data_IF_636002366782
#
_entry.id   IF_636002366782
#
_cell.length_a   1.000
_cell.length_b   1.000
_cell.length_c   1.000
_cell.angle_alpha   90.00
_cell.angle_beta   90.00
_cell.angle_gamma   90.00
#
_symmetry.space_group_name_H-M   'P 1'
#
loop_
_entity.id
_entity.type
_entity.pdbx_description
1 polymer ?
#
# COMPACT_ATOMS: atom_id res chain seq x y z
N UNK A 1 2.38 6.64 -7.08
CA UNK A 1 3.95 6.73 -6.43
C UNK A 1 5.20 7.09 -7.65
N UNK A 2 5.68 7.88 -7.17
CA UNK A 2 7.24 8.15 -7.56
C UNK A 2 8.29 7.18 -7.13
N UNK A 3 9.06 7.09 -8.58
CA UNK A 3 10.41 6.19 -8.30
C UNK A 3 10.74 6.70 -6.76
N UNK A 4 11.34 5.68 -5.75
CA UNK A 4 11.63 5.27 -4.70
C UNK A 4 11.19 6.41 -3.61
N UNK A 5 9.55 6.68 -3.63
CA UNK A 5 8.72 7.15 -2.95
C UNK A 5 8.18 6.40 -1.53
N UNK A 6 8.50 6.97 -0.55
CA UNK A 6 8.00 6.50 0.51
C UNK A 6 7.11 7.49 1.36
N UNK A 7 5.95 6.34 1.51
CA UNK A 7 5.43 7.20 3.18
C UNK A 7 5.01 6.25 4.04
N UNK A 8 5.22 6.89 5.58
CA UNK A 8 4.80 6.57 6.25
C UNK A 8 3.70 7.01 7.13
N UNK A 9 2.83 5.93 8.23
CA UNK A 9 1.87 6.19 8.61
C UNK A 9 2.03 5.73 10.03
N UNK A 10 2.04 6.41 11.29
CA UNK A 10 3.10 6.03 12.83
C UNK A 10 1.25 5.11 13.38
N UNK A 11 0.15 5.55 12.61
CA UNK A 11 -1.10 5.05 13.02
C UNK A 11 -2.15 5.44 12.02
N UNK A 12 -3.39 4.50 12.03
CA UNK A 12 -4.48 4.24 10.86
C UNK A 12 -5.33 5.30 11.49
N UNK A 13 -5.37 6.36 9.75
CA UNK A 13 -6.36 7.36 9.98
C UNK A 13 -7.93 7.02 10.67
N UNK A 14 -8.36 6.00 10.29
CA UNK A 14 -9.45 5.29 10.62
C UNK A 14 -9.03 4.20 10.97
N UNK A 15 -9.37 3.66 12.25
CA UNK A 15 -9.46 2.22 13.11
C UNK A 15 -10.38 1.24 11.93
N UNK A 16 -9.94 -0.08 11.44
CA UNK A 16 -10.52 -1.12 10.57
C UNK A 16 -11.31 -0.49 9.25
N UNK A 17 -10.43 0.59 8.93
CA UNK A 17 -10.73 0.34 7.45
C UNK A 17 -10.20 -0.24 6.20
N UNK A 18 -11.40 -0.52 5.36
CA UNK A 18 -10.31 -1.70 4.56
C UNK A 18 -10.28 -0.94 3.05
N UNK A 19 -8.53 -1.41 2.72
CA UNK A 19 -8.05 -0.99 1.51
C UNK A 19 -8.37 -1.98 0.47
N UNK A 20 -8.26 -1.47 -0.29
CA UNK A 20 -8.16 -2.14 -1.77
C UNK A 20 -7.05 -1.94 -2.51
N UNK A 21 -5.80 -2.78 -3.20
CA UNK A 21 -5.24 -1.89 -3.90
C UNK A 21 -4.46 -2.82 -5.00
N UNK A 22 -4.99 -1.95 -6.04
CA UNK A 22 -5.04 -2.61 -7.49
C UNK A 22 -3.45 -1.87 -8.20
N UNK A 23 -2.31 -2.82 -8.44
CA UNK A 23 -1.37 -2.36 -8.60
C UNK A 23 -1.28 -2.69 -10.30
N UNK A 24 -1.51 -1.32 -10.90
CA UNK A 24 -1.55 -1.41 -12.68
C UNK A 24 0.02 -1.22 -13.39
N UNK A 25 0.98 -0.68 -12.57
CA UNK A 25 2.53 -0.78 -13.35
C UNK A 25 3.53 -0.36 -12.04
N UNK A 26 4.55 -0.79 -12.37
CA UNK A 26 5.84 -0.88 -11.54
C UNK A 26 5.75 -1.82 -9.72
N UNK A 27 6.23 -1.72 -8.99
CA UNK A 27 6.26 -2.31 -7.81
C UNK A 27 5.98 -1.20 -6.48
N UNK A 28 5.01 -1.93 -5.54
CA UNK A 28 4.75 -1.50 -4.95
C UNK A 28 5.15 -2.15 -3.30
N UNK A 29 5.81 -2.43 -2.41
CA UNK A 29 5.94 -3.21 -1.22
C UNK A 29 5.33 -2.18 0.20
N UNK A 30 4.07 -2.51 0.65
CA UNK A 30 3.25 -2.03 1.78
C UNK A 30 3.79 -3.10 2.96
N UNK A 31 4.02 -2.59 3.90
CA UNK A 31 4.47 -3.03 5.63
C UNK A 31 3.48 -2.65 6.17
N UNK A 32 2.68 -3.44 7.14
CA UNK A 32 2.09 -3.31 8.09
C UNK A 32 2.40 -3.94 9.34
N UNK A 33 2.70 -3.49 10.58
CA UNK A 33 3.50 -3.74 11.57
C UNK A 33 5.06 -4.85 11.23
N UNK A 34 4.35 -6.13 11.53
CA UNK A 34 5.65 -7.49 11.23
C UNK A 34 5.58 -7.55 9.86
N UNK A 35 4.22 -7.35 9.02
CA UNK A 35 3.99 -8.08 7.51
C UNK A 35 3.92 -7.25 6.89
N UNK A 36 4.63 -7.71 5.46
CA UNK A 36 4.92 -7.40 4.41
C UNK A 36 4.68 -8.07 3.12
N UNK A 37 4.26 -7.32 1.99
CA UNK A 37 3.64 -7.58 1.20
C UNK A 37 4.10 -6.74 -0.10
N UNK A 38 4.98 -7.29 -1.20
CA UNK A 38 5.17 -6.98 -2.58
C UNK A 38 4.23 -7.33 -3.88
N UNK A 39 4.03 -5.86 -4.15
CA UNK A 39 2.83 -6.11 -5.74
C UNK A 39 3.35 -5.65 -6.33
N UNK A 40 3.04 -7.02 -7.72
CA UNK A 40 3.76 -6.31 -8.75
C UNK A 40 2.41 -6.01 -10.09
N UNK A 41 2.73 -5.75 -10.97
CA UNK A 41 1.17 -5.09 -11.96
C UNK A 41 0.95 -6.22 -12.12
N UNK A 42 -1.02 -5.89 -12.07
CA UNK A 42 -1.71 -6.84 -12.10
C UNK A 42 -1.83 -7.64 -10.67
N UNK A 43 -1.67 -7.97 -9.64
CA UNK A 43 -1.59 -8.01 -8.11
C UNK A 43 -1.94 -7.30 -7.63
N UNK A 44 -3.25 -7.87 -7.11
CA UNK A 44 -4.03 -6.89 -5.42
C UNK A 44 -4.06 -7.45 -4.26
N UNK A 45 -3.84 -6.34 -3.42
CA UNK A 45 -4.02 -6.58 -1.76
C UNK A 45 -5.45 -6.12 -1.55
N UNK A 46 -6.15 -7.05 -0.57
CA UNK A 46 -6.99 -6.22 0.35
C UNK A 46 -6.36 -6.22 1.89
N UNK A 47 -6.46 -5.77 2.42
CA UNK A 47 -6.25 -5.41 4.27
C UNK A 47 -6.88 -4.74 5.05
N UNK A 48 -7.17 -4.57 6.11
CA UNK A 48 -7.55 -3.67 7.25
C UNK A 48 -6.24 -2.97 7.50
N UNK A 49 -6.81 -1.92 7.82
CA UNK A 49 -5.86 -1.29 8.59
C UNK A 49 -5.47 -0.89 9.93
N UNK A 50 -4.73 -1.04 10.30
CA UNK A 50 -3.87 -1.61 11.65
C UNK A 50 -2.94 -1.10 12.16
N UNK A 51 -2.78 -0.24 13.62
CA UNK A 51 -1.48 -0.22 13.31
C UNK A 51 -0.27 0.84 12.45
N UNK A 52 0.91 0.30 12.72
CA UNK A 52 1.82 1.76 12.06
C UNK A 52 1.87 0.97 10.74
N UNK A 53 1.37 1.28 9.41
CA UNK A 53 1.61 0.96 7.71
C UNK A 53 3.07 2.49 7.27
N UNK A 54 3.48 1.19 6.09
CA UNK A 54 4.33 1.98 4.96
C UNK A 54 3.85 1.81 3.93
N UNK A 55 4.04 2.55 3.08
CA UNK A 55 4.06 2.35 1.19
C UNK A 55 5.27 2.81 0.41
N UNK A 56 6.09 1.82 0.19
CA UNK A 56 7.14 2.54 -0.82
C UNK A 56 7.03 1.49 -2.09
N UNK A 57 7.40 2.78 -3.05
CA UNK A 57 7.09 2.33 -4.16
C UNK A 57 8.84 1.99 -4.39
N UNK A 58 8.58 1.17 -5.82
CA UNK A 58 10.20 0.64 -6.44
C UNK A 58 11.14 2.08 -6.94
N UNK A 59 12.39 2.06 -6.60
CA UNK A 59 13.29 2.67 -6.71
C UNK A 59 13.61 3.47 -8.05
N UNK A 60 13.44 2.88 -9.42
CA UNK A 60 13.45 3.10 -10.34
C UNK A 60 12.18 3.57 -11.36
N UNK A 61 11.11 2.02 -10.99
CA UNK A 61 9.56 1.69 -11.59
C UNK A 61 8.28 2.77 -10.99
N UNK A 62 8.93 2.93 -10.14
CA UNK A 62 8.08 3.82 -9.46
C UNK A 62 6.74 2.85 -9.15
N UNK A 63 5.37 3.06 -8.48
CA UNK A 63 3.74 2.33 -9.00
C UNK A 63 2.80 2.86 -9.41
N UNK A 64 2.21 2.97 -10.31
CA UNK A 64 0.73 3.69 -10.21
C UNK A 64 0.02 2.09 -9.76
N UNK A 65 -1.42 2.73 -9.59
CA UNK A 65 -1.98 1.19 -8.63
C UNK A 65 -3.41 2.43 -8.27
N UNK A 66 -4.57 1.69 -7.85
CA UNK A 66 -5.88 2.15 -7.61
C UNK A 66 -5.83 1.91 -5.97
N UNK A 67 -6.57 2.57 -5.37
CA UNK A 67 -6.78 2.88 -4.09
C UNK A 67 -8.68 2.45 -4.06
N UNK A 68 -8.81 1.82 -3.27
CA UNK A 68 -10.28 1.56 -2.61
C UNK A 68 -10.39 1.77 -1.73
N UNK A 69 -11.47 2.29 -1.21
CA UNK A 69 -11.82 3.13 0.23
C UNK A 69 -12.86 2.86 0.93
N UNK A 70 -13.17 1.28 1.62
CA UNK A 70 -14.60 1.11 1.67
C UNK A 70 -14.55 1.32 3.26
N UNK A 71 -15.52 1.96 3.69
CA UNK A 71 -15.82 2.78 4.76
C UNK A 71 -16.52 1.53 5.77
N UNK A 72 -16.47 1.32 7.20
CA UNK A 72 -17.86 0.33 7.50
C UNK A 72 -19.04 0.66 8.09
#
# INVERSE_FOLDING_TARGET
MRPGARIDYDAPLVQGLEQHIWLQSGELTITMETQSWTLQAGDCLRFHLSGRSSFQAHAEGGARYILVVCKP
#
